data_IF_162659773735
#
_entry.id   IF_162659773735
#
_cell.length_a   1.000
_cell.length_b   1.000
_cell.length_c   1.000
_cell.angle_alpha   90.00
_cell.angle_beta   90.00
_cell.angle_gamma   90.00
#
_symmetry.space_group_name_H-M   'P 1'
#
loop_
_entity.id
_entity.type
_entity.pdbx_description
1 polymer ?
#
# COMPACT_ATOMS: atom_id res chain seq x y z
N UNK A 1 1.74 18.53 9.03
CA UNK A 1 2.55 17.41 8.71
C UNK A 1 3.10 17.30 10.10
N UNK A 2 3.56 16.37 11.10
CA UNK A 2 4.70 15.85 11.81
C UNK A 2 5.51 15.03 11.55
N UNK A 3 6.88 15.26 12.02
CA UNK A 3 7.95 14.84 11.93
C UNK A 3 8.50 13.72 13.18
N UNK A 4 8.76 12.54 12.90
CA UNK A 4 9.47 11.65 13.96
C UNK A 4 10.88 12.52 14.29
N UNK A 5 11.61 12.10 15.30
CA UNK A 5 12.56 11.98 15.59
C UNK A 5 13.93 11.86 14.80
N UNK A 6 13.89 11.32 14.03
CA UNK A 6 14.40 11.01 13.24
C UNK A 6 14.32 11.87 11.44
N UNK A 7 13.23 13.10 11.57
CA UNK A 7 12.97 14.29 10.56
C UNK A 7 12.33 13.80 9.66
N UNK A 8 11.38 12.51 9.52
CA UNK A 8 10.98 11.60 8.39
C UNK A 8 9.36 11.88 8.82
N UNK A 9 8.62 12.27 7.88
CA UNK A 9 7.17 12.01 8.01
C UNK A 9 6.52 11.23 8.56
N UNK A 10 6.20 11.59 9.89
CA UNK A 10 5.10 10.46 11.00
C UNK A 10 3.46 10.91 10.77
N UNK A 11 3.30 11.80 10.58
CA UNK A 11 1.76 12.00 10.51
C UNK A 11 1.36 12.85 9.65
N UNK A 12 -0.09 13.58 9.46
CA UNK A 12 -0.43 14.25 8.71
C UNK A 12 -2.15 14.49 9.15
N UNK A 13 -2.26 15.13 8.83
CA UNK A 13 -4.19 16.07 8.67
C UNK A 13 -4.54 16.93 8.11
N UNK A 14 -5.57 16.61 7.04
CA UNK A 14 -6.44 17.37 6.05
C UNK A 14 -7.76 17.31 6.88
N UNK A 15 -8.61 18.54 7.41
CA UNK A 15 -9.68 18.40 7.68
C UNK A 15 -9.92 17.01 8.92
N UNK A 16 -11.11 16.67 8.66
CA UNK A 16 -11.19 15.60 9.40
C UNK A 16 -10.09 14.38 8.95
N UNK A 17 -9.68 14.46 8.03
CA UNK A 17 -8.83 13.26 7.45
C UNK A 17 -7.02 12.80 8.27
N UNK A 18 -7.21 11.65 8.20
CA UNK A 18 -5.44 11.40 9.02
C UNK A 18 -4.54 10.84 8.13
N UNK A 19 -3.37 10.63 8.20
CA UNK A 19 -2.36 9.57 8.70
C UNK A 19 -1.59 9.55 9.49
N UNK A 20 -1.22 8.03 10.35
CA UNK A 20 -0.15 8.14 10.50
C UNK A 20 0.66 6.88 10.16
N UNK A 21 2.04 7.03 10.19
CA UNK A 21 3.16 5.97 9.88
C UNK A 21 3.16 5.35 11.14
N UNK A 22 2.76 4.07 11.21
CA UNK A 22 2.90 3.35 12.20
C UNK A 22 4.39 2.41 12.12
N UNK A 23 5.22 1.82 10.76
CA UNK A 23 6.12 1.50 10.93
C UNK A 23 6.49 1.85 9.53
N UNK A 24 8.06 1.88 9.73
CA UNK A 24 9.26 2.20 8.74
C UNK A 24 9.94 0.67 7.96
N UNK A 25 10.04 1.07 6.53
CA UNK A 25 11.01 -0.14 6.34
C UNK A 25 12.41 -0.30 7.06
N UNK A 26 13.19 -1.45 7.28
CA UNK A 26 14.30 -1.40 7.82
C UNK A 26 15.52 -0.80 6.85
N UNK A 27 16.12 0.00 7.32
CA UNK A 27 17.46 0.68 6.50
C UNK A 27 16.88 2.57 5.84
N UNK A 28 15.86 2.42 5.32
CA UNK A 28 15.68 3.18 4.47
C UNK A 28 14.59 4.19 4.43
N UNK A 29 13.81 4.55 5.79
CA UNK A 29 12.96 5.27 6.02
C UNK A 29 11.80 5.71 5.29
N UNK A 30 11.23 4.77 4.30
CA UNK A 30 10.00 4.68 3.92
C UNK A 30 8.76 4.14 4.63
N UNK A 31 7.70 4.92 4.56
CA UNK A 31 6.42 3.99 5.44
C UNK A 31 6.20 2.79 4.72
N UNK A 32 6.18 1.68 5.72
CA UNK A 32 5.30 0.79 5.64
C UNK A 32 4.40 -0.17 6.00
N UNK A 33 3.90 0.91 7.00
CA UNK A 33 2.24 0.64 7.11
C UNK A 33 1.88 2.01 7.57
N UNK A 34 0.60 2.40 7.38
CA UNK A 34 0.09 3.67 7.18
C UNK A 34 -1.17 3.36 7.84
N UNK A 35 -1.26 3.57 8.63
CA UNK A 35 -2.87 3.94 9.52
C UNK A 35 -3.69 5.28 8.91
N UNK A 36 -4.91 4.79 8.83
CA UNK A 36 -6.04 6.09 8.13
C UNK A 36 -6.83 6.39 8.96
N UNK A 37 -7.51 7.26 9.00
CA UNK A 37 -8.72 7.91 9.67
C UNK A 37 -9.70 8.83 8.93
N UNK A 38 -10.74 8.71 8.72
CA UNK A 38 -11.87 9.53 8.59
C UNK A 38 -12.94 9.41 9.53
N UNK A 39 -14.05 10.31 8.47
CA UNK A 39 -15.13 10.31 9.64
C UNK A 39 -15.58 9.39 9.06
N UNK A 40 -15.91 8.20 10.26
CA UNK A 40 -16.99 7.13 10.08
C UNK A 40 -15.88 6.23 9.71
N UNK A 41 -14.79 6.29 9.44
CA UNK A 41 -14.04 5.21 8.68
C UNK A 41 -12.51 4.86 9.26
N UNK A 42 -12.25 3.88 9.24
CA UNK A 42 -10.70 3.48 9.58
C UNK A 42 -9.89 2.68 7.88
N UNK A 43 -9.04 2.96 8.05
CA UNK A 43 -7.67 1.93 7.03
C UNK A 43 -6.72 1.95 7.39
N UNK A 44 -6.06 0.86 6.49
CA UNK A 44 -4.55 0.65 6.77
C UNK A 44 -4.04 0.16 5.52
N UNK A 45 -2.90 0.89 5.33
CA UNK A 45 -2.19 0.03 3.86
C UNK A 45 -0.89 -0.23 4.86
N UNK A 46 -0.72 -1.36 4.00
CA UNK A 46 0.54 -1.91 4.30
C UNK A 46 1.39 -2.24 3.14
N UNK A 47 2.69 -1.87 2.96
CA UNK A 47 3.18 -2.55 1.76
C UNK A 47 4.23 -2.75 1.97
N UNK A 48 4.08 -4.42 1.06
CA UNK A 48 4.94 -5.88 1.45
C UNK A 48 5.92 -5.38 0.42
N UNK A 49 6.26 -5.19 -0.34
CA UNK A 49 7.90 -4.70 -0.88
C UNK A 49 7.90 -3.31 -1.81
N UNK A 50 8.57 -2.55 -1.94
CA UNK A 50 9.19 -1.23 -2.32
C UNK A 50 10.52 -1.59 -3.43
N UNK A 51 10.72 -1.54 -4.58
CA UNK A 51 12.12 -1.03 -4.75
C UNK A 51 12.06 0.13 -5.80
N UNK A 52 13.32 0.71 -5.67
CA UNK A 52 13.03 2.65 -6.24
C UNK A 52 14.23 2.00 -7.55
N UNK A 53 14.22 2.65 -8.51
CA UNK A 53 14.92 2.98 -10.15
C UNK A 53 14.63 1.54 -10.53
N UNK A 54 13.52 0.76 -10.44
CA UNK A 54 13.17 -0.06 -11.09
C UNK A 54 13.69 -0.05 -12.42
N UNK A 55 13.96 -1.21 -13.34
CA UNK A 55 14.28 -0.76 -15.03
C UNK A 55 12.71 -0.90 -15.55
N UNK A 56 13.05 0.18 -17.25
CA UNK A 56 11.86 0.50 -17.46
C UNK A 56 11.11 -0.60 -18.08
N UNK A 57 10.10 -0.93 -17.72
CA UNK A 57 8.52 -1.72 -18.36
C UNK A 57 7.74 -1.14 -18.93
N UNK A 58 7.31 -0.83 -20.73
CA UNK A 58 6.55 0.00 -21.07
C UNK A 58 5.41 -0.84 -20.80
N UNK A 59 5.02 -2.41 -20.47
CA UNK A 59 4.39 -2.99 -20.50
C UNK A 59 3.78 -2.92 -18.85
N UNK A 60 4.44 -2.03 -17.89
CA UNK A 60 3.38 -1.90 -16.72
C UNK A 60 2.27 -1.45 -16.21
N UNK A 61 1.79 -0.13 -17.54
CA UNK A 61 0.40 0.47 -17.56
C UNK A 61 -0.25 -0.72 -18.61
N UNK A 62 -0.12 -1.59 -19.35
CA UNK A 62 -0.69 -2.43 -19.57
C UNK A 62 -2.20 -2.93 -18.91
N UNK A 63 -2.96 -2.48 -18.85
CA UNK A 63 -4.04 -2.95 -18.29
C UNK A 63 -5.06 -4.07 -18.68
N UNK A 64 -4.66 -4.76 -19.94
CA UNK A 64 -4.97 -5.94 -20.75
C UNK A 64 -5.38 -6.98 -19.71
N UNK A 65 -4.69 -7.11 -18.78
CA UNK A 65 -4.47 -8.73 -17.63
C UNK A 65 -6.30 -8.54 -16.75
N UNK A 66 -6.69 -7.11 -16.73
CA UNK A 66 -7.74 -6.19 -16.40
C UNK A 66 -8.71 -6.98 -17.07
N UNK A 67 -8.98 -7.42 -18.21
CA UNK A 67 -10.19 -8.19 -18.86
C UNK A 67 -10.51 -9.23 -18.53
N UNK A 68 -9.66 -10.09 -17.99
CA UNK A 68 -10.20 -11.56 -17.83
C UNK A 68 -10.48 -11.19 -15.64
N UNK A 69 -10.17 -9.93 -15.35
CA UNK A 69 -10.76 -10.06 -14.07
C UNK A 69 -12.09 -10.39 -13.49
N UNK A 70 -12.39 -11.54 -12.58
CA UNK A 70 -13.59 -12.05 -11.66
C UNK A 70 -13.44 -11.83 -10.81
N UNK A 71 -14.18 -11.38 -9.85
CA UNK A 71 -14.45 -11.95 -7.96
C UNK A 71 -14.25 -13.41 -8.20
N UNK A 72 -13.72 -13.60 -7.41
CA UNK A 72 -13.25 -15.31 -6.58
C UNK A 72 -13.68 -15.44 -5.22
N UNK A 73 -14.18 -16.94 -4.67
CA UNK A 73 -14.55 -16.95 -3.81
C UNK A 73 -12.67 -17.83 -3.46
N UNK A 74 -12.95 -18.10 -2.06
CA UNK A 74 -11.84 -18.77 -1.61
C UNK A 74 -11.57 -19.96 -2.51
N UNK A 75 -12.18 -21.04 -2.75
CA UNK A 75 -12.77 -22.46 -2.81
C UNK A 75 -12.26 -21.75 -4.71
N UNK A 76 -12.36 -21.14 -5.32
CA UNK A 76 -12.39 -20.66 -6.40
C UNK A 76 -10.22 -20.49 -6.93
N UNK A 77 -10.12 -20.16 -5.53
CA UNK A 77 -8.54 -19.31 -5.65
C UNK A 77 -7.72 -20.67 -5.65
N UNK A 78 -8.32 -21.98 -4.75
CA UNK A 78 -7.67 -22.61 -4.28
C UNK A 78 -7.37 -23.54 -5.40
N UNK A 79 -8.40 -23.95 -6.05
CA UNK A 79 -8.71 -24.24 -7.72
C UNK A 79 -7.87 -23.92 -8.77
N UNK A 80 -7.01 -23.09 -8.74
CA UNK A 80 -6.33 -22.29 -9.90
C UNK A 80 -4.99 -22.30 -8.91
N UNK A 81 -4.66 -22.79 -7.53
CA UNK A 81 -3.34 -23.01 -6.78
C UNK A 81 -2.93 -24.53 -7.01
N UNK A 82 -3.64 -25.03 -7.14
CA UNK A 82 -3.29 -26.63 -7.59
C UNK A 82 -3.49 -27.40 -8.76
N UNK A 83 -3.47 -26.52 -9.62
CA UNK A 83 -3.55 -26.72 -11.24
C UNK A 83 -1.76 -26.27 -11.68
#
# INVERSE_FOLDING_TARGET
PERDAAGRLASGRRGEYAFAVEAFFPGDGVPRTIGLAGPGTTGRIKVSKLAFDPPERPEAFDTAFLRGYAAKTWEEILELVER
#
